data_IF_870018294978
#
_entry.id   IF_870018294978
#
_cell.length_a   1.000
_cell.length_b   1.000
_cell.length_c   1.000
_cell.angle_alpha   90.00
_cell.angle_beta   90.00
_cell.angle_gamma   90.00
#
_symmetry.space_group_name_H-M   'P 1'
#
loop_
_entity.id
_entity.type
_entity.pdbx_description
1 polymer ?
#
# COMPACT_ATOMS: atom_id res chain seq x y z
N UNK A 1 4.26 -17.98 4.80
CA UNK A 1 4.69 -17.84 3.34
C UNK A 1 5.87 -17.91 2.85
N UNK A 2 6.45 -19.17 1.94
CA UNK A 2 7.48 -19.28 1.03
C UNK A 2 7.46 -18.00 0.09
N UNK A 3 8.97 -17.91 -0.50
CA UNK A 3 8.68 -17.05 -1.40
C UNK A 3 9.80 -17.62 -2.32
N UNK A 4 9.93 -17.20 -3.29
CA UNK A 4 10.59 -17.72 -4.92
C UNK A 4 11.86 -16.92 -4.55
N UNK A 5 13.03 -17.76 -5.10
CA UNK A 5 13.99 -16.92 -5.63
C UNK A 5 14.28 -15.52 -6.26
N UNK A 6 12.92 -15.45 -7.36
CA UNK A 6 12.95 -14.63 -8.20
C UNK A 6 12.12 -13.70 -7.36
N UNK A 7 11.19 -13.54 -6.32
CA UNK A 7 10.23 -12.27 -5.64
C UNK A 7 11.66 -12.30 -4.30
N UNK A 8 12.19 -13.24 -3.67
CA UNK A 8 13.21 -12.10 -3.48
C UNK A 8 14.27 -11.67 -3.49
N UNK A 9 14.68 -11.97 -4.51
CA UNK A 9 16.02 -10.73 -5.47
C UNK A 9 14.99 -9.56 -6.03
N UNK A 10 13.80 -9.57 -6.36
CA UNK A 10 12.75 -8.75 -6.79
C UNK A 10 12.84 -7.57 -5.28
N UNK A 11 12.16 -8.12 -4.28
CA UNK A 11 12.29 -7.49 -3.04
C UNK A 11 13.41 -6.44 -2.54
N UNK A 12 14.91 -7.59 -2.65
CA UNK A 12 16.28 -7.03 -2.46
C UNK A 12 16.39 -5.31 -2.98
N UNK A 13 15.83 -5.62 -4.95
CA UNK A 13 16.38 -4.18 -5.33
C UNK A 13 15.30 -3.26 -5.07
N UNK A 14 14.19 -3.65 -4.97
CA UNK A 14 13.13 -2.60 -4.42
C UNK A 14 13.54 -1.64 -2.96
N UNK A 15 14.15 -2.79 -1.83
CA UNK A 15 14.34 -2.24 -0.88
C UNK A 15 16.14 -1.39 -0.75
N UNK A 16 16.75 -1.73 -2.26
CA UNK A 16 17.60 -0.83 -2.11
C UNK A 16 17.57 0.16 -2.67
N UNK A 17 16.55 0.62 -3.58
CA UNK A 17 16.23 2.02 -4.05
C UNK A 17 16.31 2.67 -2.47
N UNK A 18 15.40 2.55 -2.05
CA UNK A 18 15.19 3.14 -0.16
C UNK A 18 16.63 3.41 0.39
N UNK A 19 17.30 1.98 0.83
CA UNK A 19 18.15 2.36 1.31
C UNK A 19 19.41 3.34 1.18
N UNK A 20 19.31 3.30 -0.84
CA UNK A 20 20.29 4.05 -1.11
C UNK A 20 20.01 5.77 -1.03
N UNK A 21 18.73 6.06 -0.97
CA UNK A 21 18.05 7.17 -1.26
C UNK A 21 18.15 7.59 0.19
N UNK A 22 18.35 6.67 1.45
CA UNK A 22 18.11 7.31 3.03
C UNK A 22 19.82 7.39 2.81
N UNK A 23 20.79 6.77 2.46
CA UNK A 23 22.15 6.84 2.74
C UNK A 23 22.69 8.09 2.23
N UNK A 24 22.02 8.39 0.53
CA UNK A 24 22.60 9.84 -0.14
C UNK A 24 21.56 11.08 1.24
N UNK A 25 20.34 10.70 1.78
CA UNK A 25 19.95 12.17 2.48
C UNK A 25 20.79 12.06 3.50
N UNK A 26 21.22 11.59 4.36
CA UNK A 26 22.61 11.00 5.35
C UNK A 26 24.23 11.61 4.59
N UNK A 27 24.14 12.02 3.72
CA UNK A 27 25.20 12.56 3.29
C UNK A 27 26.22 11.45 2.68
N UNK A 28 26.31 10.20 3.01
CA UNK A 28 27.24 8.68 2.85
C UNK A 28 27.43 8.77 1.42
N UNK A 29 26.54 8.94 0.24
CA UNK A 29 26.51 8.58 -0.72
C UNK A 29 26.27 10.07 -1.69
N UNK A 30 26.56 10.52 -2.88
CA UNK A 30 26.22 11.97 -3.83
C UNK A 30 25.68 11.24 -5.14
N UNK A 31 24.62 9.85 -5.14
CA UNK A 31 24.77 9.63 -6.86
C UNK A 31 23.27 9.41 -7.21
N UNK A 32 22.58 10.31 -7.49
CA UNK A 32 20.91 11.02 -8.07
C UNK A 32 20.57 10.10 -8.85
N UNK A 33 21.38 9.10 -9.66
CA UNK A 33 20.59 8.44 -10.96
C UNK A 33 19.89 7.08 -9.95
N UNK A 34 20.66 6.52 -9.04
CA UNK A 34 20.31 5.50 -8.50
C UNK A 34 18.46 5.05 -7.74
N UNK A 35 17.75 6.10 -7.50
CA UNK A 35 16.54 6.13 -7.41
C UNK A 35 15.58 6.29 -8.00
N UNK A 36 15.37 5.67 -9.40
CA UNK A 36 14.70 5.64 -10.34
C UNK A 36 14.01 4.33 -10.39
N UNK A 37 12.94 3.58 -10.23
CA UNK A 37 12.43 2.57 -10.19
C UNK A 37 12.20 1.92 -11.87
N UNK A 38 12.80 1.49 -12.59
CA UNK A 38 12.50 0.87 -13.69
C UNK A 38 11.12 0.26 -14.46
N UNK A 39 10.43 0.62 -15.37
CA UNK A 39 9.20 -0.29 -16.04
C UNK A 39 9.25 -1.45 -15.79
N UNK A 40 9.97 -2.26 -16.18
CA UNK A 40 10.30 -3.13 -15.74
C UNK A 40 10.22 -4.05 -14.30
N UNK A 41 10.87 -3.47 -13.47
CA UNK A 41 10.94 -3.26 -12.12
C UNK A 41 9.38 -2.87 -11.75
N UNK A 42 8.74 -1.90 -11.76
CA UNK A 42 7.77 -1.47 -11.69
C UNK A 42 6.76 -2.60 -11.94
N UNK A 43 6.84 -3.48 -13.21
CA UNK A 43 5.68 -4.07 -13.71
C UNK A 43 5.95 -5.88 -13.01
N UNK A 44 7.10 -5.88 -12.34
CA UNK A 44 7.06 -7.34 -11.61
C UNK A 44 6.82 -7.24 -10.20
N UNK A 45 6.95 -5.56 -10.06
CA UNK A 45 6.73 -5.33 -8.30
C UNK A 45 5.12 -5.26 -8.19
N UNK A 46 4.22 -4.98 -9.31
CA UNK A 46 2.98 -4.73 -9.42
C UNK A 46 2.56 -6.37 -9.19
N UNK A 47 3.24 -7.24 -9.81
CA UNK A 47 2.35 -8.70 -9.97
C UNK A 47 3.09 -9.37 -8.77
N UNK A 48 3.89 -9.02 -8.17
CA UNK A 48 4.57 -9.98 -6.87
C UNK A 48 3.37 -8.86 -5.31
N UNK A 49 3.09 -7.75 -5.39
CA UNK A 49 2.36 -7.25 -4.70
C UNK A 49 0.72 -7.83 -4.87
N UNK A 50 0.55 -7.81 -5.73
CA UNK A 50 -1.22 -8.29 -6.34
C UNK A 50 -1.09 -9.49 -5.90
N UNK A 51 -0.38 -10.64 -6.18
CA UNK A 51 -0.04 -11.64 -5.61
C UNK A 51 0.13 -11.86 -3.88
N UNK A 52 0.96 -11.11 -3.31
CA UNK A 52 0.62 -11.45 -1.81
C UNK A 52 -0.59 -10.88 -0.88
N UNK A 53 -0.77 -9.50 -1.64
CA UNK A 53 -1.77 -8.72 -0.86
C UNK A 53 -3.06 -9.63 -0.52
N UNK A 54 -3.47 -10.82 -1.44
CA UNK A 54 -4.50 -11.72 -1.63
C UNK A 54 -4.28 -12.95 -0.52
N UNK A 55 -2.90 -12.92 0.05
CA UNK A 55 -2.86 -14.13 0.81
C UNK A 55 -2.51 -13.75 2.56
N UNK A 56 -3.85 -14.40 3.17
CA UNK A 56 -3.69 -14.15 4.79
C UNK A 56 -2.74 -14.28 5.76
N UNK A 57 -1.71 -13.84 5.60
CA UNK A 57 0.02 -13.63 6.23
C UNK A 57 0.55 -12.24 6.57
N UNK A 58 0.39 -12.62 8.12
CA UNK A 58 1.04 -11.13 8.01
C UNK A 58 2.77 -10.68 7.73
N UNK A 59 3.42 -11.39 7.66
CA UNK A 59 4.75 -10.99 6.83
C UNK A 59 4.68 -10.52 5.17
N UNK A 60 3.20 -11.40 4.75
CA UNK A 60 2.95 -10.94 3.06
C UNK A 60 2.79 -9.41 3.10
N UNK A 61 1.53 -9.52 4.37
CA UNK A 61 1.07 -7.88 4.43
C UNK A 61 2.26 -6.53 4.47
N UNK A 62 3.15 -7.23 5.47
CA UNK A 62 4.16 -6.55 5.55
C UNK A 62 4.80 -5.73 4.62
N UNK A 63 5.09 -7.37 3.31
CA UNK A 63 5.84 -6.76 2.00
C UNK A 63 5.42 -5.66 1.41
N UNK A 64 3.82 -6.42 1.15
CA UNK A 64 2.78 -5.20 0.45
C UNK A 64 2.57 -3.92 0.76
N UNK A 65 2.86 -3.73 2.15
CA UNK A 65 2.54 -2.19 2.70
C UNK A 65 3.98 -2.01 1.98
N UNK A 66 4.87 -2.43 2.60
CA UNK A 66 6.27 -1.68 2.17
C UNK A 66 6.80 -0.96 0.84
N UNK A 67 6.58 -2.53 -0.06
CA UNK A 67 6.68 -2.45 -1.09
C UNK A 67 5.80 -1.06 -2.07
N UNK A 68 4.63 -0.94 -1.38
CA UNK A 68 3.47 -0.06 -2.01
C UNK A 68 3.87 0.94 -1.48
N UNK A 69 4.31 1.21 -0.31
CA UNK A 69 5.37 2.83 0.12
C UNK A 69 6.74 3.17 -0.91
N UNK A 70 7.58 2.55 -0.96
CA UNK A 70 8.22 2.72 -2.19
C UNK A 70 8.06 2.60 -3.51
N UNK A 71 6.74 2.19 -4.28
CA UNK A 71 6.79 2.19 -5.48
C UNK A 71 5.89 3.75 -5.44
N UNK A 72 4.95 4.40 -4.17
CA UNK A 72 4.67 5.73 -4.19
C UNK A 72 5.91 6.84 -4.14
N UNK A 73 6.41 6.24 -2.98
CA UNK A 73 7.38 7.52 -2.80
C UNK A 73 8.50 7.61 -4.29
N UNK A 74 8.65 6.73 -4.82
CA UNK A 74 9.84 6.53 -5.70
C UNK A 74 8.93 6.71 -7.64
N UNK A 75 7.83 6.99 -7.57
CA UNK A 75 6.80 6.88 -8.92
C UNK A 75 7.70 7.59 -10.33
N UNK A 76 7.41 7.44 -11.15
CA UNK A 76 7.02 8.30 -12.13
C UNK A 76 6.27 8.81 -12.21
N UNK A 77 5.86 10.15 -12.91
CA UNK A 77 4.87 11.42 -13.12
C UNK A 77 4.05 10.44 -14.11
N UNK A 78 4.56 9.80 -14.87
CA UNK A 78 4.01 9.28 -15.86
C UNK A 78 2.97 7.96 -15.62
N UNK A 79 2.83 7.47 -14.31
CA UNK A 79 2.29 6.20 -13.68
C UNK A 79 0.79 6.18 -12.80
N UNK A 80 0.09 6.69 -14.25
CA UNK A 80 -1.04 7.74 -13.83
C UNK A 80 -2.17 6.37 -12.86
N UNK A 81 -1.60 5.43 -13.64
CA UNK A 81 -2.59 4.06 -12.76
C UNK A 81 -2.46 3.38 -11.73
N UNK A 82 -1.06 3.80 -11.39
CA UNK A 82 -0.15 3.20 -9.90
C UNK A 82 -1.24 3.64 -9.13
N UNK A 83 -1.41 5.08 -8.58
CA UNK A 83 -2.46 5.17 -7.60
C UNK A 83 -3.52 4.16 -7.48
N UNK A 84 -4.71 4.10 -8.04
CA UNK A 84 -5.68 3.30 -8.03
C UNK A 84 -5.56 1.50 -7.87
N UNK A 85 -4.46 1.41 -8.53
CA UNK A 85 -4.00 -0.01 -8.11
C UNK A 85 -3.48 0.00 -6.74
N UNK A 86 -2.94 0.68 -6.37
CA UNK A 86 -2.57 0.90 -4.65
C UNK A 86 -3.19 1.01 -3.71
N UNK A 87 -3.96 2.05 -4.39
CA UNK A 87 -5.54 2.05 -3.41
C UNK A 87 -6.01 0.55 -3.08
N UNK A 88 -6.27 0.27 -4.35
CA UNK A 88 -7.18 -1.19 -4.34
C UNK A 88 -6.16 -2.26 -3.65
N UNK A 89 -4.81 -2.34 -3.54
CA UNK A 89 -4.26 -3.42 -2.98
C UNK A 89 -4.40 -2.66 -1.70
N UNK A 90 -3.89 -2.16 -0.90
CA UNK A 90 -3.73 -1.70 0.31
C UNK A 90 -5.00 -1.69 1.10
N UNK A 91 -6.59 -1.38 0.54
CA UNK A 91 -7.58 -2.25 1.03
C UNK A 91 -7.23 -3.42 0.97
N UNK A 92 -7.22 -3.93 0.36
CA UNK A 92 -7.38 -5.88 0.21
C UNK A 92 -6.63 -6.22 0.89
N UNK A 93 -5.46 -6.07 1.22
CA UNK A 93 -4.23 -6.16 2.28
C UNK A 93 -4.88 -6.09 3.67
N UNK A 94 -5.61 -5.04 3.87
CA UNK A 94 -6.27 -4.57 5.33
C UNK A 94 -5.60 -3.22 5.76
N UNK A 95 -4.97 -2.38 5.22
CA UNK A 95 -4.73 -1.30 5.46
C UNK A 95 -5.45 0.15 5.01
N UNK A 96 -6.18 0.41 5.55
CA UNK A 96 -7.43 1.27 4.46
C UNK A 96 -6.39 2.58 5.04
N UNK A 97 -5.96 2.85 6.42
CA UNK A 97 -5.77 4.25 6.05
C UNK A 97 -4.09 4.52 5.35
N UNK A 98 -3.27 3.49 5.02
CA UNK A 98 -2.34 3.40 4.03
C UNK A 98 -3.44 3.48 2.60
N UNK A 99 -4.20 2.89 2.09
CA UNK A 99 -4.67 3.65 1.29
C UNK A 99 -5.17 5.07 0.96
N UNK A 100 -5.91 5.40 2.07
CA UNK A 100 -6.14 6.92 2.16
C UNK A 100 -5.27 7.79 1.67
N UNK A 101 -3.36 7.78 1.96
CA UNK A 101 -2.64 8.26 2.14
C UNK A 101 -1.88 8.24 0.77
N UNK A 102 -2.53 7.61 -0.12
CA UNK A 102 -2.27 7.36 -1.66
C UNK A 102 -3.00 8.43 -2.66
N UNK A 103 -4.13 8.16 -1.61
CA UNK A 103 -4.90 9.30 -2.20
C UNK A 103 -4.55 11.11 -1.78
N UNK A 104 -3.97 11.63 -2.71
CA UNK A 104 -3.60 13.17 -2.70
C UNK A 104 -4.81 14.07 -2.62
N UNK A 105 -6.35 13.29 -3.37
CA UNK A 105 -7.30 14.18 -3.53
C UNK A 105 -8.48 13.70 -2.47
N UNK A 106 -7.92 12.57 -1.48
CA UNK A 106 -8.66 11.61 -0.69
C UNK A 106 -10.12 13.04 0.10
N UNK A 107 -11.08 12.97 -0.21
CA UNK A 107 -12.04 14.16 0.39
C UNK A 107 -12.45 13.12 1.95
N UNK A 108 -11.88 13.90 3.02
CA UNK A 108 -11.87 13.69 4.37
C UNK A 108 -13.52 13.53 5.02
N UNK A 109 -14.38 14.57 4.40
CA UNK A 109 -15.39 15.35 4.84
C UNK A 109 -16.67 13.95 4.48
N UNK A 110 -16.48 13.78 2.94
CA UNK A 110 -17.91 12.42 2.38
C UNK A 110 -16.62 11.03 2.71
N UNK A 111 -15.57 11.08 2.72
CA UNK A 111 -14.90 10.00 3.66
C UNK A 111 -14.72 9.46 1.74
N UNK A 112 -14.26 9.67 0.66
CA UNK A 112 -14.33 9.43 -0.27
C UNK A 112 -13.00 9.46 -1.14
N UNK A 113 -12.75 8.41 -1.74
CA UNK A 113 -11.30 8.24 -2.62
C UNK A 113 -11.98 9.68 -4.10
N UNK A 114 -10.68 10.05 -4.67
CA UNK A 114 -11.36 10.70 -5.88
C UNK A 114 -11.44 9.76 -6.84
N UNK A 115 -11.70 10.55 -7.70
CA UNK A 115 -11.98 9.31 -9.22
C UNK A 115 -11.34 8.26 -9.78
N UNK A 116 -11.43 6.83 -9.22
CA UNK A 116 -10.90 5.84 -10.27
C UNK A 116 -10.81 6.18 -11.78
N UNK A 117 -10.34 5.80 -12.03
CA UNK A 117 -10.33 5.34 -13.83
C UNK A 117 -11.39 3.98 -13.82
N UNK A 118 -11.76 2.92 -12.50
CA UNK A 118 -12.69 1.85 -12.77
C UNK A 118 -13.77 1.73 -11.71
N UNK A 119 -14.70 1.57 -12.11
CA UNK A 119 -15.68 1.81 -11.39
C UNK A 119 -16.04 0.29 -10.01
N UNK A 120 -15.53 -0.48 -10.98
CA UNK A 120 -15.46 -1.85 -10.34
C UNK A 120 -14.25 -1.94 -8.95
N UNK A 121 -13.26 -1.20 -9.34
CA UNK A 121 -12.27 -0.69 -8.40
C UNK A 121 -13.12 -0.10 -7.70
N UNK A 122 -13.63 0.88 -7.53
CA UNK A 122 -14.22 2.10 -6.82
C UNK A 122 -15.29 0.84 -5.10
N UNK A 123 -16.11 -0.23 -6.21
CA UNK A 123 -16.71 -0.98 -5.20
C UNK A 123 -16.04 -1.60 -4.71
N UNK A 124 -14.70 -2.34 -5.16
CA UNK A 124 -14.50 -3.35 -4.42
C UNK A 124 -13.17 -2.45 -3.54
N UNK A 125 -12.67 -0.95 -3.56
CA UNK A 125 -12.49 -0.54 -2.34
C UNK A 125 -12.94 -0.12 -1.18
N UNK A 126 -14.39 0.23 -1.56
CA UNK A 126 -15.91 0.35 -0.44
C UNK A 126 -15.86 -0.81 0.23
N UNK A 127 -16.42 -1.71 -0.63
CA UNK A 127 -16.29 -3.43 0.66
C UNK A 127 -15.23 -3.72 1.32
N UNK A 128 -14.11 -3.58 0.96
CA UNK A 128 -12.69 -3.89 1.55
C UNK A 128 -12.55 -2.76 2.71
N UNK A 129 -12.94 -1.24 2.47
CA UNK A 129 -13.01 -0.15 3.61
C UNK A 129 -14.04 -0.53 4.61
N UNK A 130 -15.37 -0.83 4.13
CA UNK A 130 -16.46 -1.43 5.33
C UNK A 130 -15.92 -2.65 6.09
N UNK A 131 -15.19 -3.69 5.73
CA UNK A 131 -14.48 -4.35 6.61
C UNK A 131 -13.87 -3.94 7.51
N UNK A 132 -13.28 -2.76 7.41
CA UNK A 132 -12.44 -2.11 8.07
C UNK A 132 -12.78 -0.87 9.36
N UNK A 133 -13.98 -1.12 9.08
CA UNK A 133 -14.92 0.68 9.84
C UNK A 133 -15.25 -0.06 11.48
N UNK A 134 -15.12 0.64 12.12
CA UNK A 134 -15.54 0.32 13.71
C UNK A 134 -16.35 1.78 13.73
N UNK A 135 -17.09 1.55 14.80
CA UNK A 135 -17.76 2.86 15.38
C UNK A 135 -17.97 2.82 16.97
N UNK A 136 -18.11 4.27 17.34
CA UNK A 136 -17.40 4.64 18.87
C UNK A 136 -18.51 5.52 18.53
N UNK A 137 -19.52 5.34 19.44
CA UNK A 137 -20.58 6.40 19.81
C UNK A 137 -21.31 6.51 18.36
N UNK A 138 -21.50 7.47 17.69
CA UNK A 138 -22.06 7.70 16.51
C UNK A 138 -21.05 8.00 15.79
N UNK A 139 -19.95 7.93 15.84
CA UNK A 139 -18.55 8.39 14.81
C UNK A 139 -17.98 6.82 14.47
N UNK A 140 -17.77 6.48 13.13
CA UNK A 140 -16.93 5.79 12.53
C UNK A 140 -15.48 5.74 11.78
N UNK A 141 -14.75 4.99 12.25
CA UNK A 141 -12.85 5.12 12.19
C UNK A 141 -12.59 4.34 11.28
N UNK A 142 -12.38 4.31 10.53
CA UNK A 142 -11.22 3.40 9.44
C UNK A 142 -10.18 3.08 9.99
N UNK A 143 -10.32 1.53 10.35
CA UNK A 143 -8.89 1.28 10.95
C UNK A 143 -7.90 0.17 10.51
N UNK A 144 -6.88 -0.54 10.64
CA UNK A 144 -6.02 -1.51 10.14
C UNK A 144 -6.93 -3.06 10.43
N UNK A 145 -6.98 -3.77 9.98
CA UNK A 145 -7.39 -5.35 10.31
C UNK A 145 -6.35 -5.99 11.57
N UNK A 146 -5.35 -4.89 11.71
CA UNK A 146 -4.74 -4.96 12.95
C UNK A 146 -5.77 -4.47 14.78
N UNK A 147 -5.75 -3.42 14.36
CA UNK A 147 -6.69 -2.75 14.85
C UNK A 147 -7.97 -3.22 15.00
N UNK A 148 -8.58 -3.38 14.50
CA UNK A 148 -10.08 -3.71 14.25
C UNK A 148 -10.10 -5.32 15.05
N UNK A 149 -9.15 -6.24 15.28
CA UNK A 149 -9.09 -7.50 15.66
C UNK A 149 -8.35 -7.26 16.91
N UNK A 150 -7.88 -6.41 17.69
CA UNK A 150 -7.74 -5.94 19.28
C UNK A 150 -8.45 -4.88 19.51
N UNK A 151 -9.58 -4.34 19.29
CA UNK A 151 -10.53 -3.82 19.52
C UNK A 151 -11.63 -4.40 19.85
N UNK A 152 -11.93 -5.40 18.50
CA UNK A 152 -13.04 -6.30 19.08
C UNK A 152 -12.93 -7.17 20.27
N UNK A 153 -11.83 -7.72 20.04
CA UNK A 153 -11.75 -8.06 21.66
C UNK A 153 -12.11 -7.48 22.85
N UNK A 154 -11.98 -6.02 22.98
CA UNK A 154 -12.33 -5.01 23.57
C UNK A 154 -14.02 -4.59 23.89
N UNK A 155 -14.39 -5.30 23.18
CA UNK A 155 -15.95 -4.88 22.27
C UNK A 155 -16.94 -5.21 23.62
N UNK A 156 -17.07 -4.95 24.83
CA UNK A 156 -18.21 -5.41 25.83
C UNK A 156 -17.96 -3.77 26.61
N UNK A 157 -17.92 -2.17 25.87
CA UNK A 157 -18.08 -1.30 26.30
C UNK A 157 -19.12 -0.76 25.03
#
# INVERSE_FOLDING_TARGET
MNLENNDKNLIKELLSIEHKAIAERLGFISDVRSKSITDTLLIDSVGLIDKLSRIEDQRAKKIVVTLSAILWTYRSDEWDGLKDFLILILSRAGFPPSSIMVDNDYDYHNRRFSSFNSLIDEFFVTLHQLKHEIFVQDKSFLVTGFQKKNLGQTGNL
#
